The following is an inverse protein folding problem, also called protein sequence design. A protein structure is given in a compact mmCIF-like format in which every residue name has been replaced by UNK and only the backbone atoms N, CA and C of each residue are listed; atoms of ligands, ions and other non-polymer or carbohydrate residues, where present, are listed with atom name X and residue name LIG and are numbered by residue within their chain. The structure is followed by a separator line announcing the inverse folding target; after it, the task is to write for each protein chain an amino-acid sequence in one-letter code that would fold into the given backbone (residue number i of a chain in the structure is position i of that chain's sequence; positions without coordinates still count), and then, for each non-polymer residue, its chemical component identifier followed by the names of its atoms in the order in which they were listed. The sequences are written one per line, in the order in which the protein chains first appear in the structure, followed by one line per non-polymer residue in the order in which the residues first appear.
data_IF_592306343840
#
_entry.id   IF_592306343840
#
_cell.length_a   1.000
_cell.length_b   1.000
_cell.length_c   1.000
_cell.angle_alpha   90.00
_cell.angle_beta   90.00
_cell.angle_gamma   90.00
#
_symmetry.space_group_name_H-M   'P 1'
#
loop_
_entity.id
_entity.type
_entity.pdbx_description
1 polymer ?
#
# COMPACT_ATOMS: atom_id res chain seq x y z
N UNK A 1 -27.28 7.95 3.86
CA UNK A 1 -26.99 8.10 2.16
C UNK A 1 -25.54 7.45 1.73
N UNK A 2 -24.60 7.58 2.66
CA UNK A 2 -23.08 7.55 2.67
C UNK A 2 -22.91 5.97 2.00
N UNK A 3 -23.51 4.47 2.66
CA UNK A 3 -23.20 3.56 3.33
C UNK A 3 -23.47 2.76 1.56
N UNK A 4 -24.41 3.00 0.79
CA UNK A 4 -24.92 2.41 -0.23
C UNK A 4 -24.11 2.48 -1.62
N UNK A 5 -24.01 3.61 -1.58
CA UNK A 5 -22.74 3.88 -3.08
C UNK A 5 -21.32 3.69 -2.75
N UNK A 6 -20.36 3.15 -1.51
CA UNK A 6 -19.50 2.79 -0.86
C UNK A 6 -19.69 1.19 -1.51
N UNK A 7 -20.80 0.62 -1.06
CA UNK A 7 -21.23 -0.67 -1.76
C UNK A 7 -20.88 -1.23 -2.54
N UNK A 8 -21.56 -0.72 -3.64
CA UNK A 8 -21.70 -0.78 -4.61
C UNK A 8 -20.32 -0.70 -5.51
N UNK A 9 -19.84 0.50 -5.47
CA UNK A 9 -18.38 0.67 -5.61
C UNK A 9 -17.43 -0.49 -5.46
N UNK A 10 -17.43 -0.82 -3.97
CA UNK A 10 -16.53 -2.08 -3.91
C UNK A 10 -17.06 -3.36 -4.25
N UNK A 11 -18.51 -3.33 -4.63
CA UNK A 11 -18.57 -4.55 -5.51
C UNK A 11 -18.30 -4.44 -6.93
N UNK A 12 -17.89 -3.28 -7.00
CA UNK A 12 -17.77 -3.32 -8.73
C UNK A 12 -15.89 -3.58 -9.01
N UNK A 13 -15.31 -2.76 -8.20
CA UNK A 13 -13.84 -3.11 -7.80
C UNK A 13 -13.02 -4.56 -7.43
N UNK A 14 -14.31 -5.50 -6.38
CA UNK A 14 -13.58 -6.78 -6.11
C UNK A 14 -14.21 -7.84 -7.32
N UNK A 15 -14.76 -7.13 -8.44
CA UNK A 15 -14.81 -7.99 -9.82
C UNK A 15 -13.94 -8.07 -10.65
N UNK A 16 -12.72 -6.93 -10.30
CA UNK A 16 -11.09 -6.72 -11.16
C UNK A 16 -10.47 -7.02 -10.30
N UNK A 17 -10.21 -6.24 -9.15
CA UNK A 17 -9.17 -5.98 -8.08
C UNK A 17 -9.36 -6.92 -7.15
N UNK A 18 -8.08 -7.54 -6.42
CA UNK A 18 -7.86 -8.37 -4.98
C UNK A 18 -8.19 -6.59 -4.13
N UNK A 19 -9.17 -7.12 -3.69
CA UNK A 19 -9.86 -5.70 -2.14
C UNK A 19 -9.70 -6.58 -1.16
N UNK A 20 -9.91 -6.07 0.06
CA UNK A 20 -10.30 -6.41 1.15
C UNK A 20 -12.47 -5.85 1.74
N UNK A 21 -12.65 -6.86 1.67
CA UNK A 21 -14.26 -6.72 2.81
C UNK A 21 -14.30 -5.85 3.66
N UNK A 22 -13.36 -5.57 4.82
CA UNK A 22 -12.93 -4.68 5.81
C UNK A 22 -12.24 -4.30 5.19
N UNK A 23 -12.02 -2.99 5.34
CA UNK A 23 -10.79 -1.73 5.49
C UNK A 23 -9.72 -1.92 6.54
N UNK A 24 -8.76 -1.79 6.03
CA UNK A 24 -7.70 -2.47 7.36
C UNK A 24 -7.62 -1.29 7.87
N UNK A 25 -6.96 -1.13 9.43
CA UNK A 25 -6.67 -0.05 10.29
C UNK A 25 -5.15 0.38 10.12
N UNK A 26 -5.18 1.89 10.07
CA UNK A 26 -3.92 2.84 9.92
C UNK A 26 -3.10 1.98 10.59
N UNK A 27 -3.32 1.74 12.21
CA UNK A 27 -2.17 1.15 12.90
C UNK A 27 -1.44 0.41 12.43
N UNK A 28 -2.15 -0.75 11.61
CA UNK A 28 -1.58 -1.72 11.40
C UNK A 28 -1.26 -1.91 9.72
N UNK A 29 -1.39 -0.74 9.09
CA UNK A 29 -0.90 0.03 7.97
C UNK A 29 0.71 -0.11 8.02
N UNK A 30 0.78 1.21 8.76
CA UNK A 30 1.65 1.98 8.93
C UNK A 30 2.77 1.21 9.73
N UNK A 31 3.40 0.63 9.18
CA UNK A 31 4.91 0.00 10.03
C UNK A 31 6.33 0.75 10.89
N UNK A 32 6.88 0.48 11.84
CA UNK A 32 7.94 1.62 12.06
C UNK A 32 9.11 0.79 11.16
N UNK A 33 9.07 -0.58 10.65
CA UNK A 33 10.10 -1.00 9.76
C UNK A 33 9.45 -2.51 9.27
N UNK A 34 9.88 -2.41 8.13
CA UNK A 34 10.02 -3.45 7.47
C UNK A 34 10.72 -4.68 6.71
N UNK A 35 11.94 -4.99 7.47
CA UNK A 35 13.34 -5.28 7.21
C UNK A 35 13.15 -6.55 7.34
N UNK A 36 12.20 -7.44 7.89
CA UNK A 36 11.59 -8.64 7.75
C UNK A 36 10.73 -9.45 6.70
N UNK A 37 10.22 -8.34 5.95
CA UNK A 37 9.92 -8.88 4.39
C UNK A 37 10.07 -9.01 3.51
N UNK A 38 10.31 -10.39 2.65
CA UNK A 38 11.30 -10.41 1.63
C UNK A 38 10.22 -10.44 0.41
N UNK A 39 10.37 -10.68 -0.31
CA UNK A 39 9.85 -10.87 -1.79
C UNK A 39 8.59 -9.66 -2.24
N UNK A 40 8.78 -8.75 -1.74
CA UNK A 40 7.73 -7.73 -2.02
C UNK A 40 8.53 -6.37 -2.62
N UNK A 41 7.14 -5.87 -3.13
CA UNK A 41 7.78 -3.98 -4.15
C UNK A 41 8.23 -3.03 -3.45
N UNK A 42 9.48 -2.61 -3.21
CA UNK A 42 8.95 -1.37 -2.16
C UNK A 42 9.13 0.08 -3.09
N UNK A 43 8.19 1.13 -3.04
CA UNK A 43 7.81 1.64 -3.78
C UNK A 43 8.43 2.96 -2.87
N UNK A 44 9.06 4.02 -3.70
CA UNK A 44 10.10 5.22 -3.27
C UNK A 44 9.43 6.25 -4.04
N UNK A 45 7.94 6.75 -3.72
CA UNK A 45 7.50 7.74 -4.40
C UNK A 45 6.45 8.78 -3.49
N UNK A 46 6.07 9.95 -4.55
CA UNK A 46 4.95 10.75 -3.53
C UNK A 46 3.59 10.15 -3.65
N UNK A 47 2.88 10.49 -2.35
CA UNK A 47 1.81 9.82 -2.36
C UNK A 47 1.15 10.12 -2.99
N UNK A 48 0.81 11.30 -3.89
CA UNK A 48 -0.43 11.81 -4.88
C UNK A 48 -1.15 10.71 -5.80
N UNK A 49 0.20 9.74 -5.89
CA UNK A 49 -0.20 8.83 -7.24
C UNK A 49 -0.35 7.20 -6.59
N UNK A 50 -0.27 7.19 -5.44
CA UNK A 50 0.35 5.70 -4.35
C UNK A 50 -0.99 4.85 -5.06
N UNK A 51 -2.51 5.70 -4.34
CA UNK A 51 -3.75 4.55 -4.84
C UNK A 51 -3.76 4.39 -6.10
N UNK A 52 -3.73 4.88 -7.40
CA UNK A 52 -3.26 4.40 -8.64
C UNK A 52 -2.54 3.35 -8.82
N UNK A 53 -1.34 3.31 -8.41
CA UNK A 53 0.01 2.43 -8.45
C UNK A 53 -0.41 1.02 -7.84
N UNK A 54 -1.20 1.23 -6.65
CA UNK A 54 -1.38 0.11 -5.71
C UNK A 54 -2.58 -0.50 -6.34
N UNK A 55 -3.46 0.12 -7.43
CA UNK A 55 -4.68 -0.45 -7.91
C UNK A 55 -4.45 -0.96 -8.85
N UNK A 56 -3.35 -0.63 -9.79
CA UNK A 56 -2.81 -2.09 -10.92
C UNK A 56 -2.10 -2.83 -10.72
N UNK A 57 -1.24 -2.90 -9.69
CA UNK A 57 -0.87 -4.00 -8.59
C UNK A 57 -1.35 -5.00 -7.95
N UNK A 58 -2.63 -4.55 -8.39
CA UNK A 58 -4.25 -5.74 -7.70
C UNK A 58 -4.77 -5.90 -8.48
N UNK A 59 -4.70 -5.82 -9.38
CA UNK A 59 -5.41 -6.68 -10.73
C UNK A 59 -5.64 -8.03 -10.35
N UNK A 60 -6.47 -8.74 -10.88
CA UNK A 60 -7.21 -10.08 -10.48
C UNK A 60 -6.03 -10.61 -11.04
N UNK A 61 -5.80 -10.78 -12.54
CA UNK A 61 -4.80 -11.52 -13.15
C UNK A 61 -3.21 -11.39 -13.25
N UNK A 62 -2.59 -10.83 -11.64
CA UNK A 62 -2.04 -10.62 -11.30
C UNK A 62 -1.19 -11.28 -9.91
N UNK A 63 -0.42 -11.98 -9.84
CA UNK A 63 -0.16 -12.35 -8.52
C UNK A 63 0.01 -11.48 -7.59
N UNK A 64 -0.95 -11.57 -6.44
CA UNK A 64 -0.77 -11.48 -5.19
C UNK A 64 0.67 -10.91 -4.22
N UNK A 65 1.51 -10.00 -4.55
CA UNK A 65 2.69 -9.51 -3.98
C UNK A 65 2.35 -8.12 -2.92
N UNK A 66 3.13 -7.92 -1.93
CA UNK A 66 3.40 -7.26 -0.28
C UNK A 66 3.79 -5.91 -1.07
N UNK A 67 3.40 -4.74 -0.86
CA UNK A 67 4.22 -3.47 -1.51
C UNK A 67 4.32 -2.81 0.35
N UNK A 68 5.25 -2.44 0.55
CA UNK A 68 5.64 -1.41 1.38
C UNK A 68 6.17 0.36 0.33
N UNK A 69 5.54 0.91 1.11
CA UNK A 69 5.69 2.32 0.27
C UNK A 69 6.64 3.40 1.73
N UNK A 70 7.68 3.70 1.29
CA UNK A 70 8.30 4.41 1.71
C UNK A 70 8.50 6.10 1.27
N UNK A 71 7.96 7.04 2.48
CA UNK A 71 7.73 7.99 2.13
C UNK A 71 7.81 9.37 3.47
N UNK A 72 8.46 10.34 3.09
CA UNK A 72 8.45 11.36 3.94
C UNK A 72 7.68 11.79 5.03
N UNK A 73 6.75 12.19 4.64
CA UNK A 73 5.57 13.04 4.89
C UNK A 73 4.48 11.42 5.46
N UNK A 74 3.72 11.64 6.76
CA UNK A 74 2.61 10.96 7.27
C UNK A 74 1.51 10.93 6.53
N UNK A 75 1.55 9.65 6.20
CA UNK A 75 0.07 9.22 5.32
C UNK A 75 -1.54 10.09 6.17
N UNK A 76 -1.72 10.75 5.41
CA UNK A 76 -2.94 11.38 5.53
C UNK A 76 -4.37 10.52 5.51
N UNK A 77 -5.19 10.95 6.45
CA UNK A 77 -6.62 10.00 6.39
C UNK A 77 -7.03 9.48 4.85
N UNK A 78 -7.29 10.90 3.99
CA UNK A 78 -7.53 11.06 2.97
C UNK A 78 -6.82 9.75 2.12
N UNK A 79 -5.43 9.91 2.29
CA UNK A 79 -4.73 9.42 0.96
C UNK A 79 -4.47 7.71 1.60
N UNK A 80 -4.64 7.48 2.91
CA UNK A 80 -5.01 6.14 3.30
C UNK A 80 -6.00 5.96 3.17
N UNK A 81 -7.24 6.41 3.04
CA UNK A 81 -8.74 5.97 2.98
C UNK A 81 -8.46 4.95 0.93
N UNK A 82 -7.92 5.77 0.19
CA UNK A 82 -7.40 4.97 -0.92
C UNK A 82 -7.03 3.84 -1.38
N UNK A 83 -6.33 3.55 -0.25
CA UNK A 83 -5.35 1.94 -0.53
C UNK A 83 -6.14 1.32 1.06
N UNK A 84 -6.61 1.92 1.98
CA UNK A 84 -6.82 1.11 2.96
C UNK A 84 -7.82 -0.46 2.28
N UNK A 85 -8.48 -0.13 1.37
CA UNK A 85 -9.25 -1.53 0.49
C UNK A 85 -8.77 -2.26 0.12
N UNK A 86 -6.97 -2.18 -0.47
CA UNK A 86 -6.09 -3.13 -0.86
C UNK A 86 -5.31 -3.97 0.14
N UNK A 87 -5.14 -5.23 -0.27
CA UNK A 87 -4.50 -5.99 0.71
C UNK A 87 -2.98 -5.97 0.86
N UNK A 88 -2.20 -6.00 1.96
CA UNK A 88 -0.93 -6.28 1.76
C UNK A 88 0.03 -4.97 1.62
N UNK A 89 -0.85 -3.65 1.83
CA UNK A 89 0.12 -2.73 1.54
C UNK A 89 0.33 -1.90 2.90
N UNK A 90 1.24 -1.80 2.99
CA UNK A 90 2.20 -1.10 4.45
C UNK A 90 3.18 0.40 4.09
N UNK A 91 2.91 0.58 4.88
CA UNK A 91 3.58 2.44 5.08
C UNK A 91 4.66 2.45 5.91
N UNK A 92 5.43 2.66 5.44
CA UNK A 92 7.35 3.31 6.14
C UNK A 92 7.45 4.72 5.93
N UNK A 93 7.67 5.62 7.28
CA UNK A 93 7.87 7.02 7.52
C UNK A 93 9.49 6.81 7.27
N UNK A 94 9.52 7.57 6.20
CA UNK A 94 11.20 7.71 5.88
C UNK A 94 11.31 8.59 4.62
N UNK A 95 12.61 8.94 4.86
CA UNK A 95 13.03 9.80 3.43
C UNK A 95 13.52 8.24 2.22
N UNK A 96 13.44 8.27 0.77
CA UNK A 96 14.23 7.01 -0.34
C UNK A 96 15.71 7.52 -0.59
N UNK A 97 16.00 8.55 -0.01
CA UNK A 97 17.24 8.91 -0.44
C UNK A 97 18.28 9.16 0.81
N UNK A 98 17.72 8.41 2.22
CA UNK A 98 18.15 8.13 3.41
C UNK A 98 18.54 6.74 3.67
N UNK A 99 20.08 5.72 3.11
CA UNK A 99 20.13 4.44 2.97
C UNK A 99 19.40 4.00 4.14
N UNK A 100 19.36 4.50 5.35
CA UNK A 100 19.06 3.88 6.79
C UNK A 100 17.26 3.56 6.76
N UNK A 101 16.59 4.30 6.28
CA UNK A 101 14.88 4.45 5.46
C UNK A 101 15.01 3.49 4.50
N UNK A 102 15.64 3.86 4.02
CA UNK A 102 15.62 2.24 2.36
C UNK A 102 16.34 0.56 3.25
N UNK A 103 16.87 0.63 4.44
CA UNK A 103 16.93 -0.84 4.75
C UNK A 103 15.64 -1.18 5.84
N UNK A 104 15.28 0.03 6.52
CA UNK A 104 14.53 -0.19 7.72
C UNK A 104 13.10 -0.55 6.77
N UNK A 105 12.73 0.06 5.27
CA UNK A 105 11.47 0.27 4.60
C UNK A 105 11.61 -1.50 3.66
N UNK A 106 12.57 -2.03 4.00
CA UNK A 106 12.54 -3.45 3.46
C UNK A 106 13.76 -3.82 2.25
N UNK A 107 14.38 -2.30 1.84
CA UNK A 107 15.04 -3.10 0.87
C UNK A 107 15.97 -3.91 0.10
N UNK A 108 16.57 -4.40 1.36
CA UNK A 108 17.47 -5.77 1.16
C UNK A 108 16.87 -7.15 1.09
N UNK A 109 15.25 -7.14 0.96
CA UNK A 109 14.25 -8.15 0.63
C UNK A 109 13.59 -8.00 -0.09
N UNK A 110 13.51 -6.78 -0.81
CA UNK A 110 12.64 -6.04 -1.85
C UNK A 110 12.74 -6.97 -3.00
N UNK A 111 11.64 -7.49 -3.87
CA UNK A 111 11.88 -8.33 -5.32
C UNK A 111 12.25 -6.91 -6.10
N UNK A 112 11.39 -6.03 -6.14
CA UNK A 112 11.48 -4.89 -6.72
C UNK A 112 11.72 -3.56 -6.27
N UNK A 113 12.35 -2.55 -6.28
CA UNK A 113 12.45 -1.21 -6.29
C UNK A 113 11.95 -0.35 -7.05
N UNK A 114 10.62 0.73 -7.27
CA UNK A 114 9.94 1.66 -8.04
C UNK A 114 10.17 2.80 -7.44
#
# INVERSE_FOLDING_TARGET
ATCERSRVYLNRMDRFYHITRTPRILSHTVLSTAENFSGHILVCGKSSSIGQFVQTLRQKHLERQQIVILHPEILTSADFAKVAIFPEVYFVQGRPMNGNDLIRAGMLGCAKAV
#
